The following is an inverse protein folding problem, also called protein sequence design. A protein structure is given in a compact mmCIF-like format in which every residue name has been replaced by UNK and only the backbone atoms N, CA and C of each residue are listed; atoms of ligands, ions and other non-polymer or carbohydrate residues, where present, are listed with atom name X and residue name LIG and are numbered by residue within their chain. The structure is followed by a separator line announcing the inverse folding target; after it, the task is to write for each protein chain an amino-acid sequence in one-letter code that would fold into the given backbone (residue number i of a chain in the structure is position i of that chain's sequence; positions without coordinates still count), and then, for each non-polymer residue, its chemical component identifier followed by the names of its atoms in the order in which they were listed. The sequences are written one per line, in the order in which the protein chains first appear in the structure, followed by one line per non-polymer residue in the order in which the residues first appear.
data_IF_501327891509
#
_entry.id   IF_501327891509
#
_cell.length_a   1.000
_cell.length_b   1.000
_cell.length_c   1.000
_cell.angle_alpha   90.00
_cell.angle_beta   90.00
_cell.angle_gamma   90.00
#
_symmetry.space_group_name_H-M   'P 1'
#
loop_
_entity.id
_entity.type
_entity.pdbx_description
1 polymer ?
#
# COMPACT_ATOMS: atom_id res chain seq x y z
N UNK A 1 6.69 1.12 24.71
CA UNK A 1 5.38 2.08 24.93
C UNK A 1 4.56 1.60 24.74
N UNK A 2 3.61 1.30 25.62
CA UNK A 2 2.32 0.75 25.42
C UNK A 2 1.00 1.48 25.23
N UNK A 3 0.33 1.08 24.16
CA UNK A 3 -0.75 1.91 23.95
C UNK A 3 -1.90 0.46 23.61
N UNK A 4 -3.09 0.81 24.41
CA UNK A 4 -4.12 0.02 25.17
C UNK A 4 -4.87 0.23 24.13
N UNK A 5 -5.76 -0.96 23.10
CA UNK A 5 -6.74 -0.56 22.33
C UNK A 5 -7.72 -2.27 22.89
N UNK A 6 -8.81 -1.77 22.13
CA UNK A 6 -10.01 -2.96 21.94
C UNK A 6 -10.03 -3.95 21.06
N UNK A 7 -9.80 -4.89 21.66
CA UNK A 7 -10.11 -6.05 20.42
C UNK A 7 -10.83 -6.88 20.92
N UNK A 8 -12.13 -7.35 20.58
CA UNK A 8 -13.33 -8.11 20.80
C UNK A 8 -13.40 -7.79 22.16
N UNK A 9 -13.31 -6.76 22.70
CA UNK A 9 -13.80 -6.38 24.11
C UNK A 9 -12.87 -6.50 24.89
N UNK A 10 -11.76 -6.61 24.64
CA UNK A 10 -10.39 -7.25 25.56
C UNK A 10 -9.71 -5.70 25.25
N UNK A 11 -9.07 -4.99 26.32
CA UNK A 11 -7.88 -4.26 26.23
C UNK A 11 -6.32 -5.13 25.69
N UNK A 12 -6.07 -4.90 24.87
CA UNK A 12 -4.69 -5.51 24.17
C UNK A 12 -3.67 -4.57 24.32
N UNK A 13 -2.71 -4.15 24.94
CA UNK A 13 -1.04 -3.26 25.06
C UNK A 13 -0.80 -3.79 24.08
N UNK A 14 -0.20 -2.74 22.72
CA UNK A 14 0.64 -3.15 21.72
C UNK A 14 1.68 -2.13 22.21
N UNK A 15 3.22 -2.68 22.50
CA UNK A 15 4.42 -2.01 22.29
C UNK A 15 4.50 -1.51 20.19
N UNK A 16 4.25 -0.20 20.29
CA UNK A 16 4.80 0.59 19.34
C UNK A 16 6.25 -0.08 18.35
N UNK A 17 7.13 0.30 19.67
CA UNK A 17 8.63 -0.08 19.09
C UNK A 17 8.92 -1.48 18.95
N UNK A 18 8.08 -2.10 18.87
CA UNK A 18 8.48 -3.87 18.84
C UNK A 18 7.81 -4.15 17.60
N UNK A 19 6.85 -3.40 16.84
CA UNK A 19 6.15 -3.34 15.75
C UNK A 19 7.49 -3.45 14.35
N UNK A 20 6.83 -4.52 13.39
CA UNK A 20 8.24 -4.79 12.28
C UNK A 20 8.23 -3.37 11.50
N UNK A 21 7.35 -2.31 11.36
CA UNK A 21 7.45 -1.12 10.87
C UNK A 21 7.50 0.06 11.92
N UNK A 22 8.21 0.51 12.41
CA UNK A 22 8.14 1.98 13.57
C UNK A 22 8.06 3.28 12.73
N UNK A 23 7.88 4.25 13.65
CA UNK A 23 7.54 5.65 13.26
C UNK A 23 9.12 6.06 12.90
N UNK A 24 10.32 5.42 13.19
CA UNK A 24 11.69 6.03 12.82
C UNK A 24 11.46 5.42 10.97
N UNK A 25 11.07 4.55 11.05
CA UNK A 25 10.79 3.97 9.29
C UNK A 25 10.25 4.55 8.42
N UNK A 26 9.17 4.52 8.72
CA UNK A 26 8.35 5.94 8.16
C UNK A 26 8.62 7.17 7.86
N UNK A 27 9.54 7.48 8.90
CA UNK A 27 9.85 9.04 8.89
C UNK A 27 11.22 8.54 7.40
N UNK A 28 11.54 7.90 8.20
CA UNK A 28 13.15 8.09 6.69
C UNK A 28 12.23 7.50 5.54
N UNK A 29 11.49 6.82 5.58
CA UNK A 29 10.56 6.88 3.93
C UNK A 29 10.37 7.86 3.71
N UNK A 30 9.41 8.78 4.13
CA UNK A 30 9.42 10.32 4.27
C UNK A 30 10.32 11.06 3.44
N UNK A 31 11.32 11.41 4.09
CA UNK A 31 13.23 11.59 3.30
C UNK A 31 13.35 11.05 2.09
N UNK A 32 13.53 9.71 1.90
CA UNK A 32 13.81 9.11 0.38
C UNK A 32 12.72 9.47 -0.13
N UNK A 33 11.14 10.04 0.13
CA UNK A 33 10.81 10.23 -0.85
C UNK A 33 10.12 11.54 -1.17
N UNK A 34 11.00 12.70 -0.71
CA UNK A 34 10.83 13.98 -0.94
C UNK A 34 11.79 14.50 -2.56
N UNK A 35 10.61 14.83 -3.14
CA UNK A 35 11.17 15.51 -4.79
C UNK A 35 11.01 14.25 -5.52
N UNK A 36 10.66 13.02 -4.95
CA UNK A 36 10.26 11.84 -5.83
C UNK A 36 8.51 11.66 -5.92
N UNK A 37 7.76 12.18 -5.12
CA UNK A 37 6.20 11.99 -5.17
C UNK A 37 5.56 13.51 -4.99
N UNK A 38 4.34 13.48 -5.21
CA UNK A 38 3.83 14.80 -4.78
C UNK A 38 3.03 14.32 -3.01
N UNK A 39 3.13 15.28 -2.86
CA UNK A 39 2.24 15.79 -1.94
C UNK A 39 1.02 15.64 -1.93
N UNK A 40 -0.04 15.11 -2.17
CA UNK A 40 -1.13 15.26 -2.39
C UNK A 40 -2.19 15.99 -1.50
N UNK A 41 -3.19 16.56 -2.07
CA UNK A 41 -3.85 17.30 -1.78
C UNK A 41 -4.85 16.57 -0.91
N UNK A 42 -5.39 17.46 0.08
CA UNK A 42 -6.72 16.82 0.95
C UNK A 42 -7.40 17.80 0.43
N UNK A 43 -8.97 17.01 -0.03
CA UNK A 43 -10.07 17.83 -0.76
C UNK A 43 -11.16 17.90 0.37
N UNK A 44 -11.65 18.91 0.95
CA UNK A 44 -12.98 19.29 1.56
C UNK A 44 -14.07 18.66 0.69
N UNK A 45 -14.83 17.89 1.59
CA UNK A 45 -16.35 16.87 0.62
C UNK A 45 -17.44 17.93 1.40
N UNK A 46 -17.95 19.20 0.87
CA UNK A 46 -19.32 19.84 1.30
C UNK A 46 -20.27 18.50 1.54
N UNK A 47 -20.25 18.01 0.31
CA UNK A 47 -21.58 17.51 -0.08
C UNK A 47 -21.75 16.55 1.31
N UNK A 48 -20.72 15.57 1.35
CA UNK A 48 -20.75 14.34 2.54
C UNK A 48 -20.90 15.19 3.69
N UNK A 49 -19.87 16.24 3.93
CA UNK A 49 -20.03 16.88 5.28
C UNK A 49 -21.45 17.27 5.90
N UNK A 50 -22.44 18.05 5.03
CA UNK A 50 -23.18 18.39 4.97
C UNK A 50 -24.56 17.09 5.42
N UNK A 51 -24.57 15.90 4.71
CA UNK A 51 -25.37 14.95 4.46
C UNK A 51 -24.61 13.76 6.23
N UNK A 52 -23.29 13.69 6.44
CA UNK A 52 -23.13 13.45 7.59
C UNK A 52 -23.13 13.62 8.78
N UNK A 53 -23.32 15.04 8.93
CA UNK A 53 -22.73 16.23 10.01
C UNK A 53 -22.14 16.15 10.52
N UNK A 54 -20.54 16.26 9.51
CA UNK A 54 -19.36 16.02 9.99
C UNK A 54 -18.60 16.56 9.03
N UNK A 55 -17.45 16.93 9.20
CA UNK A 55 -16.32 17.38 8.42
C UNK A 55 -15.73 16.14 7.61
N UNK A 56 -15.74 16.06 5.94
CA UNK A 56 -15.33 15.29 5.87
C UNK A 56 -14.34 15.69 4.78
N UNK A 57 -13.46 15.23 4.41
CA UNK A 57 -12.17 15.65 3.88
C UNK A 57 -11.54 13.69 3.55
N UNK A 58 -11.32 14.32 1.82
CA UNK A 58 -10.60 13.17 0.87
C UNK A 58 -8.62 13.38 1.17
N UNK A 59 -7.41 12.58 1.81
CA UNK A 59 -6.52 12.68 1.06
C UNK A 59 -6.43 11.86 -0.55
N UNK A 60 -5.96 12.63 -1.34
CA UNK A 60 -6.62 12.47 -2.84
C UNK A 60 -4.85 11.62 -3.37
N UNK A 61 -5.19 10.42 -3.02
CA UNK A 61 -4.08 9.86 -3.45
C UNK A 61 -4.06 9.17 -4.80
N UNK A 62 -5.35 9.45 -5.38
CA UNK A 62 -5.99 9.36 -7.03
C UNK A 62 -4.65 10.22 -7.86
N UNK A 63 -4.53 11.67 -7.13
CA UNK A 63 -3.77 12.68 -7.74
C UNK A 63 -1.86 12.36 -7.73
N UNK A 64 -1.83 11.07 -7.22
CA UNK A 64 -0.16 10.82 -6.99
C UNK A 64 0.18 10.45 -8.35
N UNK A 65 1.77 10.79 -8.80
CA UNK A 65 2.39 10.47 -9.75
C UNK A 65 1.65 8.98 -10.80
N UNK A 66 1.73 8.10 -9.95
CA UNK A 66 1.29 6.68 -10.44
C UNK A 66 0.00 6.41 -10.32
N UNK A 67 -0.92 7.99 -10.38
CA UNK A 67 -2.65 7.48 -9.83
C UNK A 67 -2.74 6.44 -9.02
N UNK A 68 -1.51 6.25 -8.09
CA UNK A 68 -2.24 6.06 -6.69
C UNK A 68 -1.02 5.79 -6.05
N UNK A 69 -1.31 5.95 -4.55
CA UNK A 69 -0.35 5.57 -3.29
C UNK A 69 0.69 4.47 -3.85
N UNK A 70 0.30 3.59 -4.61
CA UNK A 70 1.35 2.34 -4.37
C UNK A 70 2.92 2.96 -4.99
N UNK A 71 3.59 4.02 -5.48
CA UNK A 71 4.77 4.48 -6.02
C UNK A 71 5.32 5.06 -5.03
N UNK A 72 4.96 5.12 -3.35
CA UNK A 72 5.40 5.47 -2.41
C UNK A 72 6.37 4.01 -1.72
N UNK A 73 5.09 3.19 -1.66
CA UNK A 73 6.21 2.31 -1.15
C UNK A 73 7.25 1.24 -1.80
N UNK A 74 6.74 1.55 -3.22
CA UNK A 74 7.53 0.66 -4.28
C UNK A 74 9.16 0.99 -4.34
N UNK A 75 8.91 2.72 -4.36
CA UNK A 75 10.33 3.60 -4.49
C UNK A 75 10.90 3.42 -3.04
N UNK A 76 10.33 3.20 -1.95
CA UNK A 76 11.11 3.05 -0.63
C UNK A 76 11.41 1.69 -0.21
N UNK A 77 10.65 0.62 -1.09
CA UNK A 77 11.88 -0.73 -1.28
C UNK A 77 13.04 -0.89 -2.10
N UNK A 78 12.54 -0.20 -3.42
CA UNK A 78 13.90 -0.07 -4.65
C UNK A 78 14.80 0.86 -3.73
N UNK A 79 14.52 1.92 -3.42
CA UNK A 79 16.21 2.99 -3.09
C UNK A 79 16.79 2.07 -1.89
N UNK A 80 16.18 0.56 -1.37
CA UNK A 80 17.02 0.04 0.05
C UNK A 80 17.87 -0.77 -0.67
N UNK A 81 17.94 -1.02 -2.40
CA UNK A 81 18.31 -2.80 -2.95
C UNK A 81 20.04 -2.05 -2.94
N UNK A 82 20.99 -3.09 -2.84
CA UNK A 82 22.40 -2.90 -3.15
C UNK A 82 22.40 -2.72 -4.38
N UNK A 83 23.34 -2.59 -4.77
CA UNK A 83 24.25 -2.39 -6.49
C UNK A 83 23.59 -3.35 -6.91
N UNK A 84 24.56 -4.56 -6.24
CA UNK A 84 24.06 -5.85 -7.08
C UNK A 84 22.53 -6.61 -7.21
N UNK A 85 21.52 -5.86 -6.53
CA UNK A 85 20.29 -6.27 -6.34
C UNK A 85 19.42 -5.20 -7.42
N UNK A 86 19.95 -3.73 -7.72
CA UNK A 86 19.75 -3.08 -8.54
C UNK A 86 19.87 -3.36 -10.14
N UNK A 87 21.60 -4.06 -10.17
CA UNK A 87 22.08 -4.32 -11.18
C UNK A 87 21.36 -6.17 -12.21
N UNK A 88 20.70 -6.73 -10.80
CA UNK A 88 19.45 -7.97 -11.47
C UNK A 88 18.52 -7.44 -11.74
N UNK A 89 17.74 -6.36 -11.45
CA UNK A 89 16.61 -5.04 -11.48
C UNK A 89 15.94 -6.10 -10.71
N UNK A 90 14.44 -5.64 -10.84
CA UNK A 90 13.30 -5.73 -10.36
C UNK A 90 12.10 -6.52 -10.94
N UNK A 91 11.84 -7.20 -10.90
CA UNK A 91 10.48 -8.10 -10.64
C UNK A 91 8.87 -7.73 -10.26
N UNK A 92 7.73 -8.09 -10.79
CA UNK A 92 6.50 -7.43 -9.81
C UNK A 92 5.10 -8.14 -11.07
N UNK A 93 4.34 -8.58 -10.21
CA UNK A 93 3.23 -9.30 -11.04
C UNK A 93 1.98 -8.16 -10.25
N UNK A 94 1.00 -8.02 -11.67
CA UNK A 94 0.26 -6.75 -11.09
C UNK A 94 -0.94 -6.40 -12.47
N UNK A 95 -2.07 -6.49 -12.61
CA UNK A 95 -2.41 -6.09 -14.10
C UNK A 95 -3.23 -4.29 -13.01
N UNK A 96 -2.81 -3.59 -12.14
CA UNK A 96 -3.17 -2.63 -11.83
C UNK A 96 -2.28 -1.34 -11.16
N UNK A 97 -2.43 -0.96 -9.85
CA UNK A 97 -1.63 0.23 -9.78
C UNK A 97 -0.48 -0.15 -8.65
N UNK A 98 0.09 -1.28 -8.58
CA UNK A 98 0.93 -1.39 -8.17
C UNK A 98 2.13 -1.93 -8.94
N UNK A 99 1.81 -2.36 -10.50
CA UNK A 99 2.35 -2.06 -11.67
C UNK A 99 3.24 -1.05 -11.97
N UNK A 100 2.26 0.18 -11.89
CA UNK A 100 2.49 1.37 -12.33
C UNK A 100 3.52 1.99 -10.85
N UNK A 101 3.19 1.38 -10.32
CA UNK A 101 4.24 1.79 -8.99
C UNK A 101 5.36 1.85 -9.06
N UNK A 102 5.66 0.04 -9.09
CA UNK A 102 6.72 -0.23 -9.30
C UNK A 102 7.37 0.29 -10.85
N UNK A 103 6.98 0.29 -11.95
CA UNK A 103 7.35 1.06 -13.00
C UNK A 103 8.02 2.24 -13.09
N UNK A 104 7.18 3.31 -12.21
CA UNK A 104 7.67 4.53 -12.25
C UNK A 104 8.58 4.77 -11.02
N UNK A 105 8.76 4.03 -10.10
CA UNK A 105 9.68 3.78 -9.32
C UNK A 105 10.80 3.06 -9.90
N UNK A 106 10.97 2.46 -10.60
CA UNK A 106 12.56 1.94 -11.30
C UNK A 106 12.88 3.01 -12.21
N UNK A 107 11.93 3.47 -13.29
CA UNK A 107 12.37 4.74 -13.50
C UNK A 107 13.21 5.94 -13.43
N UNK A 108 12.58 6.26 -12.37
CA UNK A 108 13.33 7.32 -10.88
C UNK A 108 14.67 6.52 -10.52
N UNK A 109 15.10 5.68 -10.53
CA UNK A 109 15.92 4.84 -9.76
C UNK A 109 16.96 4.28 -10.91
N UNK A 110 16.65 4.33 -12.06
CA UNK A 110 17.19 4.10 -13.23
C UNK A 110 17.57 2.23 -12.99
N UNK A 111 16.56 1.79 -12.59
CA UNK A 111 16.86 0.33 -12.36
C UNK A 111 15.64 -0.44 -13.45
N UNK A 112 16.04 -1.23 -14.04
CA UNK A 112 14.89 -2.53 -14.86
C UNK A 112 13.84 -3.03 -14.22
N UNK A 113 12.63 -3.35 -14.37
CA UNK A 113 11.80 -3.19 -14.23
C UNK A 113 11.14 -4.62 -14.88
N UNK A 114 10.46 -5.80 -15.20
CA UNK A 114 9.83 -6.69 -15.47
C UNK A 114 8.68 -6.76 -14.80
N UNK A 115 7.38 -6.54 -15.31
CA UNK A 115 5.72 -6.71 -14.64
C UNK A 115 5.16 -7.88 -15.44
N UNK A 116 4.62 -8.65 -14.92
CA UNK A 116 3.91 -9.88 -14.98
C UNK A 116 2.46 -9.61 -15.21
N UNK A 117 1.83 -9.81 -15.81
CA UNK A 117 0.17 -9.10 -16.35
C UNK A 117 -0.43 -10.53 -17.36
N UNK A 118 -1.63 -10.86 -16.33
CA UNK A 118 -2.64 -11.56 -17.18
C UNK A 118 -2.89 -11.37 -18.54
N UNK A 119 -3.14 -12.52 -19.52
CA UNK A 119 -3.20 -12.08 -20.53
C UNK A 119 -4.44 -11.33 -20.87
N UNK A 120 -5.83 -11.28 -20.27
CA UNK A 120 -6.66 -10.15 -19.87
C UNK A 120 -6.33 -9.05 -19.20
N UNK A 121 -5.20 -8.34 -19.41
CA UNK A 121 -5.21 -7.26 -18.83
C UNK A 121 -5.50 -5.61 -19.69
N UNK A 122 -6.67 -4.62 -19.27
CA UNK A 122 -6.29 -4.17 -19.62
C UNK A 122 -5.75 -2.93 -20.34
N UNK A 123 -5.54 -2.82 -21.91
CA UNK A 123 -4.92 -2.49 -22.55
C UNK A 123 -3.93 -1.15 -22.11
N UNK A 124 -5.17 0.13 -21.43
CA UNK A 124 -4.46 1.25 -20.63
C UNK A 124 -3.72 1.07 -19.71
N UNK A 125 -3.81 -0.01 -19.16
CA UNK A 125 -2.67 -0.06 -18.05
C UNK A 125 -1.23 -0.96 -18.09
N UNK A 126 -1.33 -1.51 -19.60
CA UNK A 126 -0.17 -1.98 -19.89
C UNK A 126 0.36 -1.03 -20.29
N UNK A 127 -0.06 -0.40 -21.18
CA UNK A 127 0.38 0.71 -21.80
C UNK A 127 0.74 1.98 -20.92
N UNK A 128 0.27 2.20 -19.91
CA UNK A 128 0.82 3.23 -18.74
C UNK A 128 1.87 2.38 -17.79
N UNK A 129 1.78 1.40 -17.55
CA UNK A 129 3.28 0.67 -17.07
C UNK A 129 4.59 0.28 -18.37
N UNK A 130 4.15 0.30 -19.50
CA UNK A 130 5.49 0.74 -20.63
C UNK A 130 5.81 1.78 -20.87
N UNK A 131 4.82 2.94 -20.66
CA UNK A 131 5.22 4.47 -20.34
C UNK A 131 5.89 4.98 -19.50
N UNK A 132 6.49 4.13 -18.45
CA UNK A 132 7.09 4.14 -17.56
C UNK A 132 8.66 3.19 -17.82
N UNK A 133 9.03 2.89 -18.71
CA UNK A 133 9.73 2.46 -18.90
C UNK A 133 9.85 0.50 -18.93
N UNK A 134 9.03 0.12 -17.82
CA UNK A 134 9.14 -1.60 -17.56
C UNK A 134 8.50 -2.30 -19.01
N UNK A 135 9.67 -3.51 -19.03
CA UNK A 135 9.31 -4.50 -19.44
C UNK A 135 7.52 -5.27 -19.21
N UNK A 136 6.93 -5.01 -20.36
CA UNK A 136 5.59 -5.91 -19.77
C UNK A 136 5.41 -7.28 -20.05
N UNK A 137 5.77 -8.02 -19.61
CA UNK A 137 5.01 -9.84 -19.61
C UNK A 137 3.49 -10.10 -19.78
N UNK A 138 3.18 -10.74 -20.70
CA UNK A 138 1.63 -11.13 -20.68
C UNK A 138 1.62 -12.52 -19.86
N UNK A 139 1.47 -13.05 -18.57
CA UNK A 139 1.24 -14.45 -19.03
C UNK A 139 0.47 -14.77 -17.87
N UNK A 140 -0.24 -16.36 -18.18
CA UNK A 140 -1.30 -16.78 -17.42
C UNK A 140 -2.60 -16.03 -17.67
N UNK A 141 -3.65 -16.61 -17.10
CA UNK A 141 -5.19 -15.96 -17.37
C UNK A 141 -5.62 -14.96 -16.13
N UNK A 142 -5.29 -15.19 -14.91
CA UNK A 142 -4.85 -14.78 -13.84
C UNK A 142 -3.65 -13.96 -13.22
N UNK A 143 -4.14 -13.61 -12.11
CA UNK A 143 -2.93 -12.59 -11.60
C UNK A 143 -2.25 -13.30 -10.90
N UNK A 144 -2.50 -14.08 -10.11
CA UNK A 144 -2.08 -15.29 -9.20
C UNK A 144 -0.93 -16.50 -10.02
N UNK A 145 -1.58 -17.00 -11.56
CA UNK A 145 -0.76 -17.45 -12.80
C UNK A 145 0.45 -16.36 -12.74
N UNK A 146 0.26 -15.09 -13.12
CA UNK A 146 1.29 -14.21 -13.42
C UNK A 146 2.47 -13.79 -11.80
N UNK A 147 1.50 -13.81 -10.92
CA UNK A 147 2.22 -14.05 -9.80
C UNK A 147 3.34 -14.94 -9.42
N UNK A 148 2.93 -16.62 -9.76
CA UNK A 148 3.69 -17.55 -9.59
C UNK A 148 5.04 -17.51 -10.96
N UNK A 149 4.86 -17.06 -11.92
CA UNK A 149 5.79 -16.84 -12.62
C UNK A 149 6.63 -15.60 -12.59
N UNK A 150 6.17 -14.94 -12.37
CA UNK A 150 6.84 -13.77 -11.62
C UNK A 150 8.21 -14.17 -10.48
N UNK A 151 7.40 -14.70 -9.66
CA UNK A 151 8.42 -15.54 -8.52
C UNK A 151 9.31 -16.62 -8.80
N UNK A 152 9.20 -17.33 -10.14
CA UNK A 152 10.06 -18.42 -10.64
C UNK A 152 10.81 -17.56 -11.29
N UNK A 153 10.69 -16.31 -12.47
CA UNK A 153 11.21 -15.42 -13.36
C UNK A 153 12.56 -14.64 -11.62
N UNK A 154 12.10 -14.19 -10.32
CA UNK A 154 13.15 -14.07 -9.56
C UNK A 154 13.95 -14.63 -9.20
N UNK A 155 13.62 -16.23 -8.77
CA UNK A 155 14.70 -17.56 -7.96
C UNK A 155 15.29 -17.53 -9.08
N UNK A 156 15.11 -17.70 -10.55
CA UNK A 156 15.78 -18.01 -12.11
C UNK A 156 17.15 -16.71 -12.23
N UNK A 157 16.84 -15.89 -12.07
CA UNK A 157 17.47 -14.71 -12.45
C UNK A 157 18.37 -13.67 -11.16
N UNK A 158 17.87 -14.01 -9.98
CA UNK A 158 17.88 -13.45 -8.79
C UNK A 158 17.27 -12.03 -8.99
N UNK A 159 16.56 -11.66 -9.62
CA UNK A 159 15.55 -10.10 -9.81
C UNK A 159 14.65 -10.09 -8.40
N UNK A 160 15.17 -8.69 -7.79
CA UNK A 160 14.44 -8.71 -7.14
C UNK A 160 12.65 -8.53 -7.06
N UNK A 161 12.13 -9.60 -6.04
CA UNK A 161 10.21 -9.51 -6.73
C UNK A 161 10.05 -8.14 -5.27
N UNK A 162 9.28 -7.39 -6.19
CA UNK A 162 8.63 -6.69 -5.33
C UNK A 162 7.02 -6.52 -4.81
N UNK A 163 7.07 -7.33 -3.77
CA UNK A 163 5.51 -7.54 -3.17
C UNK A 163 4.29 -6.37 -2.96
N UNK A 164 3.16 -6.64 -3.55
CA UNK A 164 2.47 -5.51 -3.85
C UNK A 164 2.32 -4.54 -2.72
N UNK A 165 2.12 -5.11 -1.20
CA UNK A 165 1.77 -5.01 0.01
C UNK A 165 2.35 -5.59 1.50
N UNK A 166 2.56 -6.87 1.33
CA UNK A 166 3.39 -7.31 2.50
C UNK A 166 5.03 -7.52 2.41
N UNK A 167 5.65 -6.15 2.97
CA UNK A 167 7.07 -5.99 3.11
C UNK A 167 7.34 -4.57 3.96
N UNK A 168 8.60 -4.77 4.72
CA UNK A 168 8.37 -3.93 5.69
C UNK A 168 8.52 -2.33 5.22
N UNK A 169 9.36 -2.28 4.01
CA UNK A 169 9.96 -0.99 2.79
C UNK A 169 8.76 -0.57 2.46
N UNK A 170 7.63 -0.99 2.14
CA UNK A 170 6.21 -1.05 1.39
C UNK A 170 5.42 -0.77 2.31
N UNK A 171 5.11 -1.02 3.93
CA UNK A 171 4.78 -0.35 4.59
C UNK A 171 4.75 0.58 5.09
N UNK A 172 6.53 1.10 5.40
CA UNK A 172 6.87 2.01 5.50
C UNK A 172 6.62 3.29 4.53
N UNK A 173 7.11 3.19 3.53
CA UNK A 173 5.80 4.02 2.28
C UNK A 173 4.73 4.56 2.25
N UNK A 174 3.95 3.26 2.54
CA UNK A 174 2.63 3.84 2.65
C UNK A 174 2.02 4.39 3.96
N UNK A 175 3.39 4.46 5.26
CA UNK A 175 3.06 4.70 6.42
C UNK A 175 2.73 6.82 6.48
N UNK A 176 3.87 7.06 5.14
CA UNK A 176 3.68 8.36 4.86
C UNK A 176 2.80 9.23 5.13
N UNK A 177 1.64 8.27 4.02
CA UNK A 177 0.65 9.04 4.01
C UNK A 177 -0.25 9.76 5.09
N UNK A 178 0.11 8.73 6.17
CA UNK A 178 -0.01 8.84 7.55
C UNK A 178 0.12 10.13 8.28
N UNK A 179 1.20 10.38 8.16
CA UNK A 179 2.51 11.59 8.35
C UNK A 179 1.30 12.68 7.87
N UNK A 180 1.32 13.08 6.74
CA UNK A 180 0.57 14.26 5.35
C UNK A 180 -0.76 13.67 6.62
N UNK A 181 -1.65 13.36 6.26
CA UNK A 181 -2.57 13.34 6.51
C UNK A 181 -2.71 14.10 7.89
N UNK A 182 -2.34 13.68 9.06
CA UNK A 182 -2.15 14.39 10.38
C UNK A 182 -1.21 16.34 10.53
N UNK A 183 -0.54 16.60 9.43
CA UNK A 183 -0.39 17.71 8.94
C UNK A 183 -1.37 18.10 8.43
N UNK A 184 -2.26 17.87 7.43
CA UNK A 184 -2.70 18.40 6.45
C UNK A 184 -4.50 18.60 7.20
N UNK A 185 -4.53 17.82 8.36
CA UNK A 185 -5.87 18.02 8.64
C UNK A 185 -5.54 17.63 10.30
N UNK A 186 -5.24 18.65 10.84
CA UNK A 186 -4.41 18.58 12.15
C UNK A 186 -5.81 18.29 13.16
N UNK A 187 -6.80 18.37 13.31
CA UNK A 187 -8.34 17.91 14.01
C UNK A 187 -9.21 16.43 13.86
N UNK A 188 -7.95 15.78 13.10
CA UNK A 188 -8.84 14.35 12.01
C UNK A 188 -8.91 13.58 13.77
N UNK A 189 -9.89 13.06 13.65
CA UNK A 189 -10.54 12.31 14.55
C UNK A 189 -10.90 10.83 14.17
N UNK A 190 -11.10 10.52 13.06
CA UNK A 190 -11.17 9.33 12.24
C UNK A 190 -10.83 9.58 10.60
N UNK A 191 -10.27 8.32 10.16
CA UNK A 191 -8.98 8.05 9.20
C UNK A 191 -10.31 6.56 9.26
N UNK A 192 -10.34 6.57 7.63
CA UNK A 192 -11.43 5.17 6.95
C UNK A 192 -10.64 5.31 5.58
N UNK A 193 -10.10 3.84 5.60
CA UNK A 193 -9.15 3.69 4.15
C UNK A 193 -9.80 2.00 4.16
N UNK A 194 -9.82 2.14 2.48
CA UNK A 194 -9.75 0.94 1.66
C UNK A 194 -8.84 0.08 2.00
N UNK A 195 -9.04 -1.49 2.33
CA UNK A 195 -7.93 -2.33 2.56
C UNK A 195 -8.26 -3.52 1.59
N UNK A 196 -7.29 -3.96 0.84
CA UNK A 196 -5.99 -4.90 0.04
C UNK A 196 -6.03 -5.64 0.24
N UNK A 197 -4.61 -5.65 0.26
CA UNK A 197 -3.64 -6.89 1.22
C UNK A 197 -3.55 -6.08 2.68
N UNK A 198 -3.82 -4.72 2.72
CA UNK A 198 -3.24 -4.44 4.30
C UNK A 198 -2.11 -3.35 4.12
N UNK A 199 -1.37 -3.59 3.36
CA UNK A 199 -0.27 -2.62 3.70
C UNK A 199 -0.28 -0.80 3.95
N UNK A 200 -1.09 -0.56 3.23
CA UNK A 200 -1.57 0.31 3.19
C UNK A 200 -1.94 0.92 4.85
N UNK A 201 -3.27 0.05 4.81
CA UNK A 201 -4.09 0.18 6.88
C UNK A 201 -2.69 0.13 7.37
N UNK A 202 -1.89 -0.80 7.71
CA UNK A 202 -0.40 -1.43 8.28
C UNK A 202 0.37 -0.20 8.84
N UNK A 203 1.09 0.43 7.45
CA UNK A 203 1.77 1.80 7.64
C UNK A 203 0.86 2.87 8.17
N UNK A 204 0.04 3.68 7.67
CA UNK A 204 -1.01 4.21 8.02
C UNK A 204 -1.04 4.32 9.45
N UNK A 205 -1.87 2.94 10.01
CA UNK A 205 -1.75 2.40 11.16
C UNK A 205 -0.74 3.04 12.04
N UNK A 206 0.14 2.17 12.16
CA UNK A 206 1.93 2.58 12.49
C UNK A 206 2.08 4.10 13.07
N UNK A 207 1.84 4.87 11.66
CA UNK A 207 2.69 6.01 11.81
C UNK A 207 1.38 7.17 12.87
N UNK A 208 0.04 6.58 12.31
CA UNK A 208 -1.11 7.47 13.40
C UNK A 208 -0.89 7.36 14.72
N UNK A 209 -0.79 6.01 15.51
CA UNK A 209 -0.41 5.71 16.68
C UNK A 209 0.61 6.10 17.46
N UNK A 210 1.57 5.93 16.32
CA UNK A 210 3.09 6.75 17.29
C UNK A 210 2.73 8.07 17.74
N UNK A 211 1.89 8.73 16.67
CA UNK A 211 2.14 10.02 16.84
C UNK A 211 0.97 10.54 17.86
N UNK A 212 -0.08 9.45 18.35
CA UNK A 212 -1.23 9.84 18.95
C UNK A 212 -0.80 10.26 20.76
N UNK A 213 -0.29 9.81 21.29
CA UNK A 213 0.75 10.26 22.45
C UNK A 213 1.15 11.79 22.27
N UNK A 214 1.91 12.21 21.00
CA UNK A 214 2.46 13.72 20.55
C UNK A 214 1.31 14.33 20.93
N UNK A 215 0.29 14.14 20.34
CA UNK A 215 -0.99 15.01 19.68
C UNK A 215 -2.31 14.70 20.61
N UNK A 216 -1.94 14.28 22.02
CA UNK A 216 -2.61 14.29 23.05
C UNK A 216 -3.84 13.38 22.80
N UNK A 217 -4.92 13.14 21.60
CA UNK A 217 -5.42 12.74 21.31
C UNK A 217 -5.85 11.03 20.65
N UNK A 218 -6.73 10.22 20.58
CA UNK A 218 -6.76 8.98 19.84
C UNK A 218 -7.46 9.41 18.66
N UNK A 219 -7.43 8.64 17.36
CA UNK A 219 -7.25 9.01 15.92
C UNK A 219 -8.12 7.52 15.91
N UNK A 220 -9.86 7.25 15.48
CA UNK A 220 -10.15 6.22 15.06
C UNK A 220 -9.58 5.94 13.57
N UNK A 221 -9.00 4.42 13.27
CA UNK A 221 -9.12 4.04 12.11
C UNK A 221 -9.31 2.89 11.77
N UNK A 222 -10.63 3.28 10.55
CA UNK A 222 -11.51 2.02 9.96
C UNK A 222 -10.99 1.58 8.88
N UNK A 223 -10.62 0.20 8.61
CA UNK A 223 -10.49 -0.14 7.72
C UNK A 223 -11.90 -1.02 6.96
N UNK A 224 -12.07 -0.71 5.25
CA UNK A 224 -13.05 -1.29 4.77
C UNK A 224 -12.63 -2.00 3.77
N UNK A 225 -13.21 -3.51 3.74
CA UNK A 225 -13.04 -4.20 2.80
C UNK A 225 -14.50 -4.24 1.41
N UNK A 226 -14.12 -4.68 0.39
CA UNK A 226 -15.85 -5.01 -0.23
C UNK A 226 -16.18 -6.01 -0.05
N UNK A 227 -17.49 -6.77 0.52
CA UNK A 227 -18.55 -7.92 0.73
C UNK A 227 -17.75 -8.87 0.15
N UNK A 228 -17.40 -9.21 -0.79
CA UNK A 228 -16.93 -10.33 -1.73
C UNK A 228 -15.06 -10.26 -1.83
N UNK A 229 -14.73 -9.19 -1.14
CA UNK A 229 -13.04 -9.43 -0.97
C UNK A 229 -12.89 -8.95 0.31
N UNK A 230 -13.76 -9.77 1.46
CA UNK A 230 -13.15 -9.41 3.09
C UNK A 230 -12.70 -10.49 3.58
N UNK A 231 -11.19 -10.44 3.32
CA UNK A 231 -10.15 -11.87 4.21
C UNK A 231 -10.07 -11.43 5.66
N UNK A 232 -9.87 -10.04 6.01
CA UNK A 232 -9.56 -9.56 7.10
C UNK A 232 -10.49 -10.32 8.43
N UNK A 233 -11.79 -9.29 8.22
CA UNK A 233 -12.78 -10.08 9.26
C UNK A 233 -12.41 -11.81 9.44
N UNK A 234 -12.34 -12.54 8.23
CA UNK A 234 -12.53 -13.89 8.52
C UNK A 234 -10.70 -14.26 9.48
N UNK A 235 -9.80 -13.65 9.00
CA UNK A 235 -8.35 -14.07 9.76
C UNK A 235 -8.49 -13.33 10.96
N UNK A 236 -9.27 -12.27 11.11
CA UNK A 236 -9.47 -11.39 12.61
C UNK A 236 -9.98 -12.49 14.30
N UNK A 237 -10.96 -13.25 13.20
CA UNK A 237 -11.67 -13.71 14.12
C UNK A 237 -11.35 -15.09 14.24
N UNK A 238 -10.52 -15.28 13.05
CA UNK A 238 -9.77 -17.06 12.83
C UNK A 238 -8.37 -16.61 13.89
N UNK A 239 -7.75 -15.51 14.75
CA UNK A 239 -6.61 -15.17 14.49
C UNK A 239 -5.35 -16.35 13.86
N UNK A 240 -5.83 -16.51 12.28
CA UNK A 240 -4.92 -16.73 11.29
C UNK A 240 -5.00 -16.34 10.00
N UNK A 241 -4.16 -16.58 9.07
CA UNK A 241 -4.46 -16.28 7.47
C UNK A 241 -5.75 -16.89 6.99
N UNK A 242 -6.80 -16.15 6.73
CA UNK A 242 -8.33 -17.54 6.38
C UNK A 242 -7.98 -16.95 5.12
N UNK A 243 -7.29 -17.30 3.77
CA UNK A 243 -7.88 -17.16 2.37
C UNK A 243 -9.37 -16.97 1.58
N UNK A 244 -9.75 -16.16 0.87
CA UNK A 244 -10.69 -16.48 0.22
C UNK A 244 -10.58 -17.22 -0.89
N UNK A 245 -11.85 -18.42 -1.06
CA UNK A 245 -11.64 -19.11 -1.91
C UNK A 245 -12.20 -18.44 -3.77
N UNK A 246 -12.85 -17.69 -3.73
CA UNK A 246 -13.21 -16.19 -4.77
C UNK A 246 -13.62 -14.85 -4.45
N UNK A 247 -13.28 -14.03 -4.72
CA UNK A 247 -13.24 -12.39 -5.01
C UNK A 247 -13.77 -12.38 -6.14
N UNK A 248 -14.86 -11.28 -5.63
CA UNK A 248 -15.51 -10.66 -6.80
C UNK A 248 -15.53 -9.25 -5.90
N UNK A 249 -15.84 -8.08 -6.87
CA UNK A 249 -15.64 -6.71 -6.59
C UNK A 249 -15.57 -6.17 -7.92
N UNK A 250 -16.31 -4.72 -8.13
CA UNK A 250 -15.58 -3.91 -8.88
C UNK A 250 -14.89 -2.98 -8.22
N UNK A 251 -13.94 -2.83 -7.28
CA UNK A 251 -13.33 -2.52 -6.41
C UNK A 251 -11.59 -3.39 -6.60
N UNK A 252 -11.17 -3.36 -8.04
CA UNK A 252 -10.54 -3.94 -8.55
C UNK A 252 -8.77 -3.89 -7.53
N UNK A 253 -8.86 -2.30 -7.09
CA UNK A 253 -7.68 -2.22 -6.43
C UNK A 253 -7.39 -2.79 -4.76
N UNK A 254 -8.11 -3.25 -4.58
CA UNK A 254 -8.58 -4.03 -3.22
C UNK A 254 -9.14 -5.52 -3.50
N UNK A 255 -9.61 -6.49 -4.55
CA UNK A 255 -10.07 -7.47 -4.68
C UNK A 255 -8.63 -8.34 -4.28
N UNK A 256 -8.48 -8.42 -3.12
CA UNK A 256 -7.52 -9.29 -2.77
C UNK A 256 -8.28 -10.38 -2.26
N UNK A 257 -7.40 -11.27 -1.99
CA UNK A 257 -8.19 -12.75 -1.74
C UNK A 257 -7.37 -13.35 -0.79
N UNK A 258 -5.85 -12.97 -0.30
CA UNK A 258 -5.55 -13.54 0.81
C UNK A 258 -4.84 -11.84 1.83
N UNK A 259 -4.76 -11.91 3.37
CA UNK A 259 -4.40 -11.30 3.80
C UNK A 259 -3.15 -10.97 3.67
#
# INVERSE_FOLDING_TARGET
RQNTYHQNGNLVSVDLDSLPVTLTDIERAAELLEGVIERTPVAHSRALSQRLGSEVFFKCENLQRAGSFKVRGAYVRMAKLSEEEEKRGVVAASAGNHAQGVALAADRLGIKARIYMPLGAALPKITATRDHGAEVELYGVTVDEALAEAKRYAEETGAVFVHPFDNEDIIAGQGTIGLEILEQVPDVDTVIVGVGGGGLLAGLSAAVRAKEQKLGKKIKIIGVQAEHAAAYPLSLAADALVPLKKVSTIADGIAVGRP
#
